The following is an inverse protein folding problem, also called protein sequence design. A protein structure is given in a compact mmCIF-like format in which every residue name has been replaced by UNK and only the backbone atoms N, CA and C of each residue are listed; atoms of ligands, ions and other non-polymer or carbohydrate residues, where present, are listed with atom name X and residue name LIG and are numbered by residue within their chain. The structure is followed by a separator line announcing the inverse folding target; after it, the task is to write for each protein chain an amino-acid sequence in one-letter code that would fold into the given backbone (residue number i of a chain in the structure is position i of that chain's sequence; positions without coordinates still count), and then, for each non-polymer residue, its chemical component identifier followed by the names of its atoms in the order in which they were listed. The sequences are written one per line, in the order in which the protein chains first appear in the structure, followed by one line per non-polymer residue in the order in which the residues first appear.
data_IF_086355469828
#
_entry.id   IF_086355469828
#
_cell.length_a   1.000
_cell.length_b   1.000
_cell.length_c   1.000
_cell.angle_alpha   90.00
_cell.angle_beta   90.00
_cell.angle_gamma   90.00
#
_symmetry.space_group_name_H-M   'P 1'
#
loop_
_entity.id
_entity.type
_entity.pdbx_description
1 polymer ?
#
# COMPACT_ATOMS: atom_id res chain seq x y z
N UNK A 1 22.28 -3.21 27.40
CA UNK A 1 20.87 -3.63 28.13
C UNK A 1 20.87 -2.83 29.53
N UNK A 2 19.81 -2.75 30.03
CA UNK A 2 19.72 -1.99 31.44
C UNK A 2 19.70 -2.30 32.53
N UNK A 3 20.92 -1.71 33.14
CA UNK A 3 21.13 -2.81 34.61
C UNK A 3 20.33 -2.77 35.55
N UNK A 4 19.75 -3.39 36.69
CA UNK A 4 18.47 -3.15 37.12
C UNK A 4 19.27 -2.49 38.53
N UNK A 5 18.20 -1.72 39.23
CA UNK A 5 18.60 -0.51 40.16
C UNK A 5 19.25 -1.86 41.45
N UNK A 6 19.98 -1.17 41.97
CA UNK A 6 20.71 -2.02 43.35
C UNK A 6 19.87 -1.92 44.45
N UNK A 7 19.23 -2.89 45.06
CA UNK A 7 18.53 -3.19 46.39
C UNK A 7 18.66 -2.16 47.81
N UNK A 8 19.67 -1.61 48.12
CA UNK A 8 20.08 -0.52 48.53
C UNK A 8 19.92 0.79 48.30
N UNK A 9 20.12 0.93 47.12
CA UNK A 9 20.23 2.75 46.44
C UNK A 9 18.67 3.13 46.07
N UNK A 10 18.39 4.27 46.45
CA UNK A 10 17.13 4.88 46.11
C UNK A 10 16.93 4.85 44.56
N UNK A 11 15.72 5.07 43.58
CA UNK A 11 15.16 5.40 42.52
C UNK A 11 15.87 6.53 41.88
N UNK A 12 15.58 7.82 43.13
CA UNK A 12 16.23 8.48 42.46
C UNK A 12 17.31 8.97 41.87
N UNK A 13 18.36 8.55 43.08
CA UNK A 13 19.93 8.29 43.33
C UNK A 13 20.57 7.41 41.68
N UNK A 14 19.56 6.32 41.91
CA UNK A 14 19.64 5.43 40.26
C UNK A 14 20.19 5.94 39.42
N UNK A 15 18.31 6.76 39.25
CA UNK A 15 18.24 7.55 38.18
C UNK A 15 19.52 8.62 37.76
N UNK A 16 19.52 9.28 38.93
CA UNK A 16 20.36 10.67 38.48
C UNK A 16 22.05 9.96 38.93
N UNK A 17 22.31 9.26 38.74
CA UNK A 17 23.94 8.59 38.78
C UNK A 17 23.56 8.00 36.89
N UNK A 18 22.31 7.02 36.72
CA UNK A 18 22.76 6.23 35.35
C UNK A 18 22.61 7.90 34.13
N UNK A 19 22.03 9.21 34.35
CA UNK A 19 21.97 10.24 33.70
C UNK A 19 23.29 10.79 34.01
N UNK A 20 23.57 10.95 34.88
CA UNK A 20 25.43 11.57 34.95
C UNK A 20 26.54 10.72 34.34
N UNK A 21 26.02 9.39 34.62
CA UNK A 21 27.09 8.59 33.68
C UNK A 21 26.43 8.62 32.27
N UNK A 22 25.98 8.73 31.57
CA UNK A 22 25.24 9.26 30.12
C UNK A 22 25.90 10.09 29.89
N UNK A 23 25.82 11.45 30.50
CA UNK A 23 26.15 12.66 30.26
C UNK A 23 27.89 12.82 29.78
N UNK A 24 28.40 11.62 31.04
CA UNK A 24 30.13 11.72 30.84
C UNK A 24 30.19 11.29 29.98
N UNK A 25 29.31 9.96 29.26
CA UNK A 25 29.82 9.26 27.79
C UNK A 25 29.42 9.98 26.82
N UNK A 26 29.05 11.34 26.77
CA UNK A 26 28.29 12.04 25.35
C UNK A 26 27.51 11.60 24.79
N UNK A 27 26.30 10.43 25.34
CA UNK A 27 25.24 10.32 24.88
C UNK A 27 24.23 10.98 24.65
N UNK A 28 24.01 12.23 25.03
CA UNK A 28 23.52 13.11 25.33
C UNK A 28 23.93 14.39 23.60
N UNK A 29 25.35 13.82 23.32
CA UNK A 29 26.12 15.04 22.26
C UNK A 29 25.88 14.30 20.88
N UNK A 30 25.23 14.87 20.15
CA UNK A 30 25.18 15.20 18.27
C UNK A 30 23.92 14.89 18.12
N UNK A 31 22.73 15.22 19.21
CA UNK A 31 21.63 14.33 18.80
C UNK A 31 20.88 14.24 17.68
N UNK A 32 20.16 13.78 17.24
CA UNK A 32 19.43 14.14 16.15
C UNK A 32 18.15 15.34 16.33
N UNK A 33 18.60 16.61 16.22
CA UNK A 33 17.58 17.80 16.32
C UNK A 33 17.75 18.59 17.31
N UNK A 34 19.44 18.55 17.87
CA UNK A 34 19.59 19.42 18.84
C UNK A 34 20.35 20.81 18.20
N UNK A 35 20.11 21.90 19.40
CA UNK A 35 19.70 23.02 18.74
C UNK A 35 19.07 23.76 17.60
N UNK A 36 18.34 22.68 17.24
CA UNK A 36 17.32 23.30 15.81
C UNK A 36 16.13 23.18 16.29
N UNK A 37 15.39 24.10 15.88
CA UNK A 37 13.50 24.76 16.23
C UNK A 37 13.13 23.32 16.19
N UNK A 38 12.01 22.75 17.28
CA UNK A 38 11.24 21.95 17.42
C UNK A 38 10.26 22.10 15.94
N UNK A 39 10.08 21.09 15.09
CA UNK A 39 9.26 21.23 13.91
C UNK A 39 8.21 21.27 14.04
N UNK A 40 6.97 22.14 13.86
CA UNK A 40 5.54 22.77 13.48
C UNK A 40 5.30 23.12 15.37
N UNK A 41 6.14 23.47 15.90
CA UNK A 41 5.75 24.35 17.55
C UNK A 41 4.84 25.09 17.25
N UNK A 42 4.64 25.70 16.34
CA UNK A 42 3.44 26.90 15.92
C UNK A 42 2.40 26.37 15.78
N UNK A 43 1.88 25.29 15.15
CA UNK A 43 0.60 24.56 14.82
C UNK A 43 -0.08 24.20 15.88
N UNK A 44 -1.36 24.60 15.54
CA UNK A 44 -2.24 23.82 16.75
C UNK A 44 -1.87 22.45 17.38
N UNK A 45 -2.39 21.85 18.22
CA UNK A 45 -2.10 20.67 18.97
C UNK A 45 -2.40 19.13 17.95
N UNK A 46 -2.09 19.01 17.07
CA UNK A 46 -2.46 17.88 16.40
C UNK A 46 -1.83 16.84 16.55
N UNK A 47 -2.84 15.73 16.37
CA UNK A 47 -2.30 14.16 16.81
C UNK A 47 -0.69 13.82 15.70
N UNK A 48 -0.10 14.97 15.48
CA UNK A 48 0.68 14.53 14.18
C UNK A 48 2.11 13.84 14.77
N UNK A 49 2.35 13.78 16.11
CA UNK A 49 3.15 13.16 16.63
C UNK A 49 2.50 11.52 16.71
N UNK A 50 1.69 11.13 16.62
CA UNK A 50 0.93 9.53 15.89
C UNK A 50 1.00 9.38 15.15
N UNK A 51 0.91 10.47 14.03
CA UNK A 51 1.83 10.16 11.93
C UNK A 51 2.72 10.07 12.28
N UNK A 52 3.59 10.55 12.69
CA UNK A 52 5.07 10.86 12.52
C UNK A 52 5.64 9.58 13.10
N UNK A 53 5.10 8.95 14.24
CA UNK A 53 5.35 7.84 14.71
C UNK A 53 4.96 6.21 13.60
N UNK A 54 3.75 6.62 13.46
CA UNK A 54 3.26 5.54 12.32
C UNK A 54 4.35 5.13 11.34
N UNK A 55 4.80 6.96 10.38
CA UNK A 55 5.26 7.16 9.51
C UNK A 55 6.90 6.17 9.46
N UNK A 56 7.70 6.65 11.03
CA UNK A 56 8.55 6.04 11.29
C UNK A 56 8.95 4.66 11.52
N UNK A 57 7.61 4.06 12.10
CA UNK A 57 7.71 2.47 12.06
C UNK A 57 7.08 1.59 10.74
N UNK A 58 6.85 2.50 10.27
CA UNK A 58 6.13 1.94 8.75
C UNK A 58 4.41 1.13 9.02
N UNK A 59 4.28 2.00 10.40
CA UNK A 59 2.78 1.33 10.24
C UNK A 59 1.65 2.02 9.80
N UNK A 60 0.75 2.02 9.69
CA UNK A 60 -0.77 2.20 8.82
C UNK A 60 -1.73 2.75 9.85
N UNK A 61 -2.42 3.87 10.31
CA UNK A 61 -3.62 3.50 10.71
C UNK A 61 -4.38 2.52 11.20
N UNK A 62 -4.67 1.27 10.23
CA UNK A 62 -5.02 0.39 10.67
C UNK A 62 -4.47 -0.71 11.53
N UNK A 63 -3.56 -0.45 11.90
CA UNK A 63 -2.72 -0.94 12.94
C UNK A 63 -3.43 -0.64 14.25
N UNK A 64 -3.30 0.55 14.07
CA UNK A 64 -4.16 0.79 15.91
C UNK A 64 -5.66 0.74 16.00
N UNK A 65 -6.33 0.22 15.03
CA UNK A 65 -7.57 -0.12 15.11
C UNK A 65 -7.83 -1.42 16.42
N UNK A 66 -9.02 -0.90 17.20
CA UNK A 66 -9.56 -2.22 17.72
C UNK A 66 -9.50 -3.20 17.12
N UNK A 67 -8.96 -4.48 17.49
CA UNK A 67 -9.22 -5.79 16.42
C UNK A 67 -10.33 -5.96 15.53
N UNK A 68 -11.87 -5.79 16.49
CA UNK A 68 -13.38 -5.53 16.11
C UNK A 68 -13.38 -4.81 14.45
N UNK A 69 -12.62 -3.68 14.84
CA UNK A 69 -12.70 -2.78 13.50
C UNK A 69 -11.54 -2.67 12.82
N UNK A 70 -10.41 -3.25 12.97
CA UNK A 70 -9.38 -3.89 12.09
C UNK A 70 -9.97 -4.97 11.02
N UNK A 71 -10.72 -5.71 11.83
CA UNK A 71 -11.35 -7.22 11.01
C UNK A 71 -12.40 -6.59 10.03
N UNK A 72 -13.64 -5.77 10.40
CA UNK A 72 -14.73 -5.16 9.51
C UNK A 72 -13.30 -4.44 8.37
N UNK A 73 -12.96 -3.63 8.76
CA UNK A 73 -11.83 -3.22 7.33
C UNK A 73 -11.45 -3.89 6.75
N UNK A 74 -11.19 -4.94 6.99
CA UNK A 74 -9.98 -6.16 6.12
C UNK A 74 -11.23 -6.72 5.43
N UNK A 75 -12.21 -7.04 5.79
CA UNK A 75 -13.38 -7.76 5.09
C UNK A 75 -13.69 -6.95 4.16
N UNK A 76 -14.06 -5.48 4.36
CA UNK A 76 -14.30 -4.02 3.29
C UNK A 76 -13.33 -3.87 2.13
N UNK A 77 -11.95 -4.07 2.40
CA UNK A 77 -11.23 -4.08 1.56
C UNK A 77 -10.74 -5.92 0.96
N UNK A 78 -11.56 -6.64 1.33
CA UNK A 78 -10.92 -7.97 0.77
C UNK A 78 -11.31 -8.19 -0.59
N UNK A 79 -12.33 -7.52 -1.38
CA UNK A 79 -12.52 -7.52 -3.10
C UNK A 79 -11.33 -6.39 -3.40
N UNK A 80 -10.63 -5.86 -2.77
CA UNK A 80 -9.47 -4.99 -3.66
C UNK A 80 -7.93 -5.72 -3.52
N UNK A 81 -7.96 -6.24 -1.83
CA UNK A 81 -6.95 -7.45 -2.02
C UNK A 81 -7.08 -8.95 -2.88
N UNK A 82 -8.21 -9.52 -3.04
CA UNK A 82 -8.30 -10.41 -4.07
C UNK A 82 -8.23 -9.97 -5.96
N UNK A 83 -8.22 -8.84 -6.02
CA UNK A 83 -8.43 -8.59 -7.20
C UNK A 83 -6.86 -8.79 -8.15
N UNK A 84 -5.71 -8.68 -7.51
CA UNK A 84 -4.63 -8.74 -8.13
C UNK A 84 -4.35 -10.10 -8.26
N UNK A 85 -4.50 -11.13 -7.32
CA UNK A 85 -4.31 -12.22 -7.19
C UNK A 85 -4.76 -13.57 -9.03
N UNK A 86 -3.44 -14.59 -8.91
CA UNK A 86 -3.45 -14.92 -10.12
C UNK A 86 -3.86 -16.12 -10.19
N UNK A 87 -4.49 -17.05 -8.89
CA UNK A 87 -4.61 -18.21 -8.67
C UNK A 87 -5.77 -18.19 -7.82
N UNK A 88 -7.05 -18.75 -8.02
CA UNK A 88 -8.25 -19.38 -7.30
C UNK A 88 -8.01 -19.41 -5.71
N UNK A 89 -6.24 -20.68 -6.03
CA UNK A 89 -6.36 -21.12 -4.89
C UNK A 89 -5.26 -19.78 -3.75
N UNK A 90 -5.24 -18.86 -4.44
CA UNK A 90 -4.39 -17.66 -3.24
C UNK A 90 -5.58 -17.24 -3.22
N UNK A 91 -6.88 -16.48 -3.55
CA UNK A 91 -8.19 -16.03 -3.35
C UNK A 91 -8.81 -16.73 -2.10
N UNK A 92 -8.76 -18.35 -2.23
CA UNK A 92 -9.09 -19.36 -0.96
C UNK A 92 -8.41 -18.79 -0.08
N UNK A 93 -7.34 -19.68 0.00
CA UNK A 93 -6.31 -19.36 1.19
C UNK A 93 -6.50 -18.07 2.19
N UNK A 94 -6.55 -17.15 0.92
CA UNK A 94 -6.58 -15.43 1.76
C UNK A 94 -7.73 -15.08 2.37
N UNK A 95 -9.06 -15.67 1.80
CA UNK A 95 -10.62 -15.37 2.69
C UNK A 95 -10.78 -16.53 4.08
N UNK A 96 -9.83 -17.72 3.47
CA UNK A 96 -9.63 -18.61 4.87
C UNK A 96 -9.10 -18.09 6.14
N UNK A 97 -7.82 -17.46 5.49
CA UNK A 97 -7.25 -17.30 6.57
C UNK A 97 -7.75 -15.46 7.35
N UNK A 98 -8.71 -14.94 6.77
CA UNK A 98 -9.18 -14.12 7.26
C UNK A 98 -10.30 -14.82 7.93
N UNK A 99 -10.59 -15.77 8.02
CA UNK A 99 -12.07 -16.48 8.29
C UNK A 99 -11.11 -16.82 10.07
N UNK A 100 -10.20 -17.46 9.81
CA UNK A 100 -9.55 -18.18 10.35
C UNK A 100 -9.31 -17.12 11.97
N UNK A 101 -9.28 -16.17 11.50
CA UNK A 101 -9.14 -14.87 12.26
C UNK A 101 -9.95 -13.88 12.74
N UNK A 102 -11.10 -13.89 11.89
CA UNK A 102 -12.59 -13.53 12.86
C UNK A 102 -12.93 -14.86 13.52
N UNK A 103 -13.06 -15.98 13.18
CA UNK A 103 -13.33 -17.12 14.14
C UNK A 103 -12.93 -17.01 15.28
N UNK A 104 -11.66 -16.72 15.60
CA UNK A 104 -10.51 -16.69 16.63
C UNK A 104 -11.25 -15.66 17.41
N UNK A 105 -11.54 -14.43 16.79
CA UNK A 105 -12.01 -13.20 17.65
C UNK A 105 -13.39 -13.91 18.22
N UNK A 106 -14.00 -13.97 17.61
CA UNK A 106 -15.62 -14.13 17.79
C UNK A 106 -15.40 -15.31 19.06
N UNK A 107 -14.41 -16.29 19.34
CA UNK A 107 -14.46 -17.37 20.40
C UNK A 107 -13.85 -16.81 21.34
N UNK A 108 -13.31 -15.21 21.55
CA UNK A 108 -12.58 -15.25 22.28
C UNK A 108 -13.57 -13.81 23.43
N UNK A 109 -13.74 -14.01 24.76
CA UNK A 109 -14.44 -13.21 25.88
C UNK A 109 -13.72 -11.59 25.52
N UNK A 110 -14.47 -10.91 24.76
CA UNK A 110 -14.00 -9.83 24.48
C UNK A 110 -14.65 -8.63 25.67
N UNK A 111 -13.20 -8.08 26.41
CA UNK A 111 -14.38 -6.83 27.14
C UNK A 111 -14.33 -5.42 25.78
N UNK A 112 -15.41 -5.03 26.33
CA UNK A 112 -15.98 -3.52 25.73
C UNK A 112 -17.67 -4.26 24.82
N UNK A 113 -17.60 -2.76 23.84
CA UNK A 113 -18.65 -3.18 23.04
C UNK A 113 -18.32 -4.13 21.85
N UNK A 114 -19.61 -5.07 21.61
CA UNK A 114 -19.70 -5.94 20.50
C UNK A 114 -19.93 -5.55 19.49
N UNK A 115 -18.64 -5.33 18.18
CA UNK A 115 -19.23 -4.71 17.27
C UNK A 115 -19.28 -6.38 15.95
N UNK A 116 -20.38 -6.17 15.49
CA UNK A 116 -20.73 -7.31 14.17
C UNK A 116 -19.77 -7.72 13.27
N UNK A 117 -18.61 -8.56 13.80
CA UNK A 117 -18.16 -9.14 12.47
C UNK A 117 -17.90 -10.65 11.90
N UNK A 118 -18.40 -11.00 10.68
CA UNK A 118 -18.86 -11.88 10.39
C UNK A 118 -17.90 -13.13 9.12
N UNK A 119 -17.95 -14.25 9.94
CA UNK A 119 -16.77 -14.54 8.38
C UNK A 119 -17.95 -14.43 6.92
N UNK A 120 -16.55 -14.41 6.06
CA UNK A 120 -17.14 -14.66 4.64
C UNK A 120 -16.90 -15.50 4.09
N UNK A 121 -17.90 -15.80 2.77
CA UNK A 121 -18.32 -16.97 2.66
C UNK A 121 -17.43 -17.02 1.15
N UNK A 122 -16.00 -18.14 1.46
CA UNK A 122 -15.45 -18.13 0.12
C UNK A 122 -15.66 -18.21 -1.34
N UNK A 123 -16.70 -19.11 -1.82
CA UNK A 123 -17.13 -19.20 -2.77
C UNK A 123 -17.98 -17.98 -3.16
N UNK A 124 -18.82 -16.76 -2.85
CA UNK A 124 -18.75 -15.57 -3.15
C UNK A 124 -17.87 -15.03 -3.58
N UNK A 125 -16.93 -14.20 -2.96
CA UNK A 125 -15.94 -13.91 -3.24
C UNK A 125 -15.17 -14.08 -4.63
N UNK A 126 -14.78 -15.82 -4.37
CA UNK A 126 -14.13 -16.66 -5.90
C UNK A 126 -14.92 -16.22 -7.04
N UNK A 127 -16.36 -16.49 -6.93
CA UNK A 127 -17.20 -16.35 -7.99
C UNK A 127 -17.04 -14.49 -8.42
N UNK A 128 -17.45 -13.58 -7.70
CA UNK A 128 -16.87 -12.40 -7.52
C UNK A 128 -15.79 -12.16 -8.84
N UNK A 129 -14.61 -12.66 -8.16
CA UNK A 129 -13.25 -12.50 -8.29
C UNK A 129 -12.67 -13.64 -10.02
N UNK A 130 -13.59 -14.15 -10.43
CA UNK A 130 -13.56 -15.07 -11.87
C UNK A 130 -14.48 -13.90 -12.75
N UNK A 131 -15.40 -13.33 -12.12
CA UNK A 131 -16.20 -12.56 -13.07
C UNK A 131 -15.59 -11.73 -13.26
N UNK A 132 -14.86 -10.32 -12.20
CA UNK A 132 -13.60 -9.30 -12.49
C UNK A 132 -13.16 -9.47 -13.73
N UNK A 133 -12.54 -11.01 -13.20
CA UNK A 133 -11.00 -10.94 -14.50
C UNK A 133 -11.88 -11.50 -15.97
N UNK A 134 -13.20 -11.85 -15.92
CA UNK A 134 -13.52 -12.37 -17.26
C UNK A 134 -13.64 -11.02 -18.05
N UNK A 135 -14.47 -9.70 -16.73
CA UNK A 135 -14.70 -8.55 -17.73
C UNK A 135 -13.16 -8.15 -17.65
N UNK A 136 -11.89 -8.02 -16.77
CA UNK A 136 -10.67 -7.39 -17.67
C UNK A 136 -10.07 -8.20 -18.73
N UNK A 137 -10.38 -9.54 -18.98
CA UNK A 137 -9.49 -10.17 -19.68
C UNK A 137 -10.59 -9.87 -21.21
N UNK A 138 -12.03 -9.74 -21.08
CA UNK A 138 -12.72 -9.65 -22.10
C UNK A 138 -12.43 -7.77 -22.65
N UNK A 139 -12.30 -7.04 -22.14
CA UNK A 139 -12.05 -5.75 -22.15
C UNK A 139 -10.32 -5.35 -22.64
N UNK A 140 -9.66 -6.25 -22.12
CA UNK A 140 -8.28 -6.59 -22.77
C UNK A 140 -8.36 -7.16 -24.00
N UNK A 141 -9.03 -7.46 -24.90
CA UNK A 141 -9.00 -8.43 -25.90
C UNK A 141 -9.66 -7.24 -26.57
N UNK A 142 -11.04 -6.84 -26.26
CA UNK A 142 -11.10 -5.26 -27.01
C UNK A 142 -10.09 -4.61 -27.64
N UNK A 143 -9.37 -3.99 -26.60
CA UNK A 143 -8.66 -2.90 -26.50
C UNK A 143 -8.07 -3.37 -27.48
N UNK A 144 -7.03 -4.76 -27.73
CA UNK A 144 -5.87 -4.84 -28.50
C UNK A 144 -6.97 -5.13 -29.55
N UNK A 145 -7.88 -5.82 -29.81
CA UNK A 145 -8.41 -5.75 -31.67
C UNK A 145 -8.69 -4.28 -31.93
N UNK A 146 -9.11 -3.24 -31.12
CA UNK A 146 -9.02 -2.24 -31.56
C UNK A 146 -8.06 -0.95 -32.08
N UNK A 147 -6.87 -1.79 -31.43
CA UNK A 147 -5.43 -1.33 -31.45
C UNK A 147 -4.73 -2.13 -33.16
N UNK A 148 -5.24 -3.04 -33.19
CA UNK A 148 -4.90 -3.70 -34.79
C UNK A 148 -5.70 -3.31 -35.41
N UNK A 149 -7.07 -2.93 -35.38
CA UNK A 149 -8.04 -2.28 -36.34
C UNK A 149 -7.41 -0.91 -36.62
N UNK A 150 -6.63 -0.02 -35.90
CA UNK A 150 -6.40 1.11 -35.89
C UNK A 150 -4.80 1.15 -36.72
N UNK A 151 -4.08 0.01 -36.57
CA UNK A 151 -3.19 -0.01 -37.37
C UNK A 151 -3.09 -0.38 -38.55
N UNK A 152 -4.15 -1.30 -39.10
CA UNK A 152 -4.53 -1.57 -40.21
C UNK A 152 -5.01 -0.16 -41.04
N UNK A 153 -5.79 0.05 -40.09
CA UNK A 153 -6.56 1.11 -40.92
C UNK A 153 -5.28 2.78 -41.14
N UNK A 154 -4.58 2.97 -40.45
CA UNK A 154 -3.24 3.72 -40.31
C UNK A 154 -2.50 2.93 -41.88
N UNK A 155 -2.25 1.01 -41.87
CA UNK A 155 -0.99 1.09 -42.83
C UNK A 155 -1.93 0.71 -44.24
N UNK A 156 -3.49 0.96 -44.04
CA UNK A 156 -3.87 1.08 -45.73
C UNK A 156 -3.91 2.74 -45.68
N UNK A 157 -4.10 3.56 -45.08
CA UNK A 157 -3.82 5.08 -45.52
C UNK A 157 -2.63 5.25 -45.85
N UNK A 158 -1.44 4.80 -45.30
CA UNK A 158 -0.50 4.65 -45.45
C UNK A 158 0.20 4.17 -47.36
N UNK A 159 -0.55 3.00 -46.89
CA UNK A 159 -0.77 2.59 -48.93
C UNK A 159 -1.21 3.62 -50.28
N UNK A 160 -2.78 4.23 -49.46
CA UNK A 160 -3.17 4.79 -50.50
C UNK A 160 -2.54 6.24 -50.49
N UNK A 161 -2.02 6.65 -49.64
CA UNK A 161 -0.98 7.99 -50.13
C UNK A 161 0.13 7.66 -50.98
N UNK A 162 0.98 6.60 -50.45
CA UNK A 162 1.83 6.12 -51.13
C UNK A 162 1.56 6.13 -52.72
N UNK A 163 0.51 5.32 -53.27
CA UNK A 163 0.27 5.25 -54.41
C UNK A 163 -0.49 6.51 -55.50
N UNK A 164 -0.89 8.12 -54.43
CA UNK A 164 -1.20 9.03 -54.73
C UNK A 164 0.02 10.01 -55.35
N UNK A 165 1.12 9.33 -55.24
CA UNK A 165 2.69 10.80 -55.31
C UNK A 165 2.32 10.82 -56.78
N UNK A 166 2.47 12.50 -56.44
CA UNK A 166 1.73 12.84 -57.68
C UNK A 166 3.26 12.92 -58.75
N UNK A 167 3.22 12.68 -59.94
CA UNK A 167 4.48 12.14 -60.93
C UNK A 167 5.51 13.49 -61.04
N UNK A 168 5.15 14.97 -60.65
CA UNK A 168 5.52 16.06 -60.04
C UNK A 168 6.55 16.00 -58.90
N UNK A 169 6.70 14.73 -57.74
CA UNK A 169 7.37 14.87 -56.85
C UNK A 169 8.37 13.74 -57.33
N UNK A 170 8.12 13.03 -58.64
CA UNK A 170 8.99 12.17 -59.29
C UNK A 170 10.61 12.84 -60.23
N UNK A 171 9.80 13.81 -60.65
CA UNK A 171 11.06 15.15 -61.46
C UNK A 171 12.21 15.57 -60.78
N UNK A 172 11.78 16.27 -59.28
CA UNK A 172 12.32 16.98 -58.33
C UNK A 172 13.08 16.73 -57.98
N UNK A 173 13.45 15.04 -57.57
CA UNK A 173 14.21 14.06 -57.06
C UNK A 173 15.51 13.48 -57.72
N UNK A 174 15.38 14.05 -59.19
CA UNK A 174 16.43 13.81 -60.25
C UNK A 174 17.58 14.62 -60.49
N UNK A 175 17.33 16.18 -60.10
CA UNK A 175 18.09 16.92 -59.66
C UNK A 175 18.81 17.80 -58.97
N UNK A 176 19.49 16.95 -58.40
CA UNK A 176 20.29 17.62 -57.07
C UNK A 176 21.59 16.46 -56.99
N UNK A 177 22.19 16.42 -58.14
CA UNK A 177 22.98 16.00 -58.50
C UNK A 177 23.99 16.26 -59.60
N UNK A 178 23.93 17.36 -59.46
CA UNK A 178 25.20 18.04 -60.25
C UNK A 178 25.75 19.23 -59.02
#
# INVERSE_FOLDING_TARGET
MTERKPPHVSFQTWVDQQISEAVERGDFDNLPGAGKPIPDLDKPYDEVWVRNFLRREGLTADDLLPTPLRLRKEVERLREKVRPLRSEQAVRDLVESLNEEILTYLRMPVSGPRIPVAPVKVEKVVEQWRADRAADDAARAEAAARAEAERRAAEAAARRSARREPWWRRLTRRRSLA
#
